data_IF_415444386921
#
_entry.id   IF_415444386921
#
_cell.length_a   1.000
_cell.length_b   1.000
_cell.length_c   1.000
_cell.angle_alpha   90.00
_cell.angle_beta   90.00
_cell.angle_gamma   90.00
#
_symmetry.space_group_name_H-M   'P 1'
#
loop_
_entity.id
_entity.type
_entity.pdbx_description
1 polymer ?
#
# COMPACT_ATOMS: atom_id res chain seq x y z
N UNK A 1 12.08 -14.58 -2.97
CA UNK A 1 10.65 -14.74 -1.80
C UNK A 1 10.49 -13.45 -2.43
N UNK A 2 8.74 -13.13 -2.60
CA UNK A 2 8.25 -11.75 -1.84
C UNK A 2 8.66 -10.99 -1.08
N UNK A 3 8.73 -11.39 -0.19
CA UNK A 3 9.59 -10.81 1.15
C UNK A 3 10.68 -10.24 0.80
N UNK A 4 11.89 -11.21 -0.19
CA UNK A 4 13.14 -10.32 -0.64
C UNK A 4 13.04 -9.17 -1.57
N UNK A 5 11.69 -8.77 -1.85
CA UNK A 5 11.63 -7.61 -2.71
C UNK A 5 11.73 -6.57 -2.15
N UNK A 6 10.90 -6.37 -0.65
CA UNK A 6 10.40 -5.34 -0.14
C UNK A 6 11.76 -5.05 0.71
N UNK A 7 12.52 -6.03 1.12
CA UNK A 7 13.86 -5.75 1.76
C UNK A 7 14.83 -5.06 1.01
N UNK A 8 15.03 -5.24 -0.48
CA UNK A 8 16.23 -4.74 -1.51
C UNK A 8 15.37 -3.69 -1.68
N UNK A 9 13.92 -3.32 -1.81
CA UNK A 9 13.78 -1.76 -2.34
C UNK A 9 14.04 -0.61 -1.53
N UNK A 10 13.67 -1.49 0.51
CA UNK A 10 14.31 -0.91 1.52
C UNK A 10 15.20 -0.69 2.05
N UNK A 11 16.54 -1.03 1.31
CA UNK A 11 17.81 -1.17 1.64
C UNK A 11 18.34 0.01 0.31
N UNK A 12 17.91 -0.23 -0.73
CA UNK A 12 17.83 0.81 -1.69
C UNK A 12 17.37 1.96 -1.35
N UNK A 13 16.54 2.52 -0.70
CA UNK A 13 16.19 3.67 -0.61
C UNK A 13 16.99 3.94 0.81
N UNK A 14 17.69 3.49 1.54
CA UNK A 14 19.49 3.91 2.43
C UNK A 14 20.62 4.15 1.47
N UNK A 15 20.34 4.73 0.34
CA UNK A 15 21.85 4.48 -0.75
C UNK A 15 22.10 5.86 -0.49
N UNK A 16 23.24 6.27 -0.99
CA UNK A 16 23.44 7.54 -1.02
C UNK A 16 23.40 8.65 -2.07
N UNK A 17 22.48 8.13 -2.77
CA UNK A 17 22.40 8.73 -4.51
C UNK A 17 20.73 9.42 -4.15
N UNK A 18 20.79 10.47 -4.02
CA UNK A 18 18.98 10.51 -3.76
C UNK A 18 18.30 10.53 -4.32
N UNK A 19 18.43 10.83 -5.76
CA UNK A 19 17.07 10.37 -7.25
C UNK A 19 17.63 9.21 -7.09
N UNK A 20 17.90 7.92 -6.68
CA UNK A 20 17.87 7.06 -6.71
C UNK A 20 17.46 5.97 -5.67
N UNK A 21 17.74 6.97 -4.63
CA UNK A 21 16.45 6.39 -3.57
C UNK A 21 15.26 6.66 -3.56
N UNK A 22 15.18 8.01 -4.07
CA UNK A 22 14.01 8.11 -4.21
C UNK A 22 12.95 7.16 -5.30
N UNK A 23 13.41 7.04 -6.56
CA UNK A 23 13.09 6.27 -7.12
C UNK A 23 12.39 4.75 -6.63
N UNK A 24 13.14 4.19 -5.82
CA UNK A 24 13.34 2.78 -4.69
C UNK A 24 12.02 3.02 -3.78
N UNK A 25 12.29 4.38 -3.27
CA UNK A 25 11.13 4.39 -2.74
C UNK A 25 9.40 4.85 -3.22
N UNK A 26 9.84 5.18 -4.06
CA UNK A 26 8.46 4.94 -4.99
C UNK A 26 8.08 3.81 -5.92
N UNK A 27 8.92 3.37 -5.86
CA UNK A 27 8.65 1.59 -6.26
C UNK A 27 8.35 1.01 -5.09
N UNK A 28 9.03 1.11 -3.80
CA UNK A 28 8.39 0.83 -2.62
C UNK A 28 6.94 1.03 -1.66
N UNK A 29 6.62 2.19 -1.75
CA UNK A 29 5.64 3.08 -2.69
C UNK A 29 4.10 1.97 -3.17
N UNK A 30 4.47 1.77 -4.09
CA UNK A 30 3.57 1.23 -5.31
C UNK A 30 3.86 -0.49 -4.67
N UNK A 31 4.55 -1.27 -4.14
CA UNK A 31 4.63 -2.36 -3.66
C UNK A 31 3.68 -2.24 -2.32
N UNK A 32 3.71 -1.50 -1.34
CA UNK A 32 3.02 -1.42 0.06
C UNK A 32 1.67 -1.29 -0.90
N UNK A 33 1.23 -0.08 -1.30
CA UNK A 33 -0.08 -0.08 -1.85
C UNK A 33 -1.03 -1.32 -2.61
N UNK A 34 -0.36 -2.23 -3.65
CA UNK A 34 -0.50 -3.03 -3.74
C UNK A 34 -0.91 -4.71 -2.56
N UNK A 35 0.01 -4.40 -1.93
CA UNK A 35 -0.23 -5.45 -0.78
C UNK A 35 -1.26 -5.32 0.35
N UNK A 36 -1.19 -3.57 0.53
CA UNK A 36 -3.01 -3.30 0.97
C UNK A 36 -3.78 -3.76 0.66
N UNK A 37 -3.88 -2.95 -1.07
CA UNK A 37 -4.99 -3.75 -1.66
C UNK A 37 -5.32 -5.26 -1.23
N UNK A 38 -4.44 -5.85 -1.46
CA UNK A 38 -4.91 -7.61 -1.47
C UNK A 38 -5.04 -7.89 -0.20
N UNK A 39 -4.48 -6.83 1.30
CA UNK A 39 -4.63 -7.67 2.69
C UNK A 39 -6.19 -6.90 2.84
N UNK A 40 -6.41 -5.86 2.07
CA UNK A 40 -8.09 -5.46 2.51
C UNK A 40 -8.65 -5.82 1.93
N UNK A 41 -8.94 -6.60 0.92
CA UNK A 41 -9.86 -7.47 0.16
C UNK A 41 -9.66 -8.50 0.89
N UNK A 42 -9.13 -9.29 1.16
CA UNK A 42 -8.88 -10.28 1.92
C UNK A 42 -9.57 -10.10 3.02
N UNK A 43 -9.43 -8.86 4.36
CA UNK A 43 -9.80 -8.97 4.94
C UNK A 43 -11.98 -8.70 4.84
N UNK A 44 -12.04 -7.87 3.65
CA UNK A 44 -13.49 -7.92 3.47
C UNK A 44 -14.06 -9.54 2.89
N UNK A 45 -13.44 -10.27 2.09
CA UNK A 45 -13.61 -11.78 1.97
C UNK A 45 -13.66 -12.27 3.88
N UNK A 46 -13.19 -12.23 4.48
CA UNK A 46 -13.44 -12.85 6.21
C UNK A 46 -14.46 -11.77 6.56
N UNK A 47 -15.28 -11.29 5.80
CA UNK A 47 -16.38 -10.65 7.06
C UNK A 47 -16.40 -9.42 7.71
N UNK A 48 -14.60 -9.17 7.77
CA UNK A 48 -14.13 -7.93 8.19
C UNK A 48 -15.33 -6.46 7.89
N UNK A 49 -15.65 -5.69 8.87
CA UNK A 49 -16.22 -4.28 8.53
C UNK A 49 -14.88 -3.19 8.04
N UNK A 50 -15.66 -2.33 7.46
CA UNK A 50 -14.96 -1.24 7.15
C UNK A 50 -14.12 -0.47 7.76
N UNK A 51 -15.07 -0.73 9.59
CA UNK A 51 -14.58 0.16 10.70
C UNK A 51 -12.76 -0.64 11.16
N UNK A 52 -13.03 -1.65 11.07
CA UNK A 52 -12.01 -2.53 11.53
C UNK A 52 -10.91 -2.28 10.44
N UNK A 53 -10.83 -2.54 9.69
CA UNK A 53 -10.06 -2.22 8.46
C UNK A 53 -9.55 -1.10 8.09
N UNK A 54 -10.27 0.26 8.58
CA UNK A 54 -9.75 1.66 8.64
C UNK A 54 -9.23 1.75 10.39
N UNK A 55 -9.68 1.09 11.48
CA UNK A 55 -8.49 1.48 12.80
C UNK A 55 -7.13 0.44 12.44
N UNK A 56 -7.32 -0.81 11.59
CA UNK A 56 -6.23 -1.34 11.17
C UNK A 56 -4.83 -0.79 10.85
N UNK A 57 -5.94 0.04 9.75
CA UNK A 57 -4.92 1.68 8.57
C UNK A 57 -4.32 2.31 9.51
N UNK A 58 -4.84 2.63 10.37
CA UNK A 58 -4.82 4.10 11.15
C UNK A 58 -5.70 5.36 10.29
N UNK A 59 -6.51 5.08 9.78
CA UNK A 59 -7.55 5.95 8.71
C UNK A 59 -8.80 5.80 8.76
N UNK A 60 -9.29 6.75 8.60
CA UNK A 60 -10.96 7.40 8.64
C UNK A 60 -11.53 6.47 7.79
N UNK A 61 -12.67 5.54 8.53
CA UNK A 61 -13.95 4.57 7.52
C UNK A 61 -13.82 5.10 6.11
N UNK A 62 -14.59 6.61 6.42
CA UNK A 62 -14.27 6.96 4.63
C UNK A 62 -13.32 7.01 3.90
N UNK A 63 -11.80 7.40 4.44
CA UNK A 63 -10.65 7.50 3.61
C UNK A 63 -10.60 5.94 3.00
N UNK A 64 -10.60 5.10 4.26
CA UNK A 64 -10.62 3.57 3.15
C UNK A 64 -11.65 3.01 2.22
N UNK A 65 -13.06 3.93 2.83
CA UNK A 65 -13.95 3.26 1.23
C UNK A 65 -13.49 4.31 0.16
N UNK A 66 -13.15 5.83 0.57
CA UNK A 66 -12.28 5.98 -0.99
C UNK A 66 -11.74 5.45 -1.68
N UNK A 67 -10.45 4.42 -0.91
CA UNK A 67 -9.26 4.47 -1.01
C UNK A 67 -9.88 2.71 -1.60
N UNK A 68 -10.49 2.01 -1.39
CA UNK A 68 -10.59 0.39 -1.95
C UNK A 68 -12.12 -0.06 -1.80
N UNK A 69 -13.11 1.37 -1.77
CA UNK A 69 -14.57 0.71 -1.97
C UNK A 69 -15.05 1.15 -3.56
N UNK A 70 -14.96 1.33 -4.39
CA UNK A 70 -16.00 1.47 -5.69
C UNK A 70 -15.26 1.98 -6.73
N UNK A 71 -14.09 3.19 -6.46
CA UNK A 71 -14.11 4.42 -7.16
C UNK A 71 -12.36 4.82 -7.33
N UNK A 72 -11.73 4.10 -6.71
CA UNK A 72 -10.36 4.50 -6.03
C UNK A 72 -9.22 3.66 -7.03
N UNK A 73 -9.09 2.21 -7.22
CA UNK A 73 -8.66 1.42 -7.94
C UNK A 73 -8.04 1.96 -9.27
N UNK A 74 -8.23 3.10 -10.23
CA UNK A 74 -8.19 3.77 -11.25
C UNK A 74 -8.12 5.38 -11.56
N UNK A 75 -7.83 6.37 -10.73
CA UNK A 75 -7.24 7.72 -10.22
C UNK A 75 -5.85 7.82 -10.41
N UNK A 76 -4.89 7.83 -10.96
CA UNK A 76 -3.56 9.38 -11.29
C UNK A 76 -2.49 8.23 -10.90
N UNK A 77 -1.92 7.36 -11.35
CA UNK A 77 -0.25 7.32 -10.94
C UNK A 77 0.18 7.95 -12.64
N UNK A 78 0.06 8.81 -13.62
CA UNK A 78 1.02 9.45 -15.02
C UNK A 78 1.94 10.25 -14.66
#
# INVERSE_FOLDING_TARGET
MEADRIAALAQAVSGDDPVTSLAALAELRREMERREAVLVRRARTQGRTWTEIAAALGISKQAVHKKHGGSGLFRNQK
#
